data_IF_320593237011
#
_entry.id   IF_320593237011
#
_cell.length_a   1.000
_cell.length_b   1.000
_cell.length_c   1.000
_cell.angle_alpha   90.00
_cell.angle_beta   90.00
_cell.angle_gamma   90.00
#
_symmetry.space_group_name_H-M   'P 1'
#
loop_
_entity.id
_entity.type
_entity.pdbx_description
1 polymer ?
#
# COMPACT_ATOMS: atom_id res chain seq x y z
N UNK A 1 4.87 -11.67 22.12
CA UNK A 1 4.67 -10.30 22.46
C UNK A 1 3.22 -9.67 21.78
N UNK A 2 2.45 -9.56 22.23
CA UNK A 2 0.77 -8.82 22.17
C UNK A 2 0.76 -8.51 21.17
N UNK A 3 -0.56 -8.21 19.95
CA UNK A 3 -0.69 -7.88 18.69
C UNK A 3 -1.53 -6.39 18.90
N UNK A 4 -1.75 -5.97 20.06
CA UNK A 4 -2.12 -4.65 20.02
C UNK A 4 -0.77 -4.21 20.56
N UNK A 5 0.07 -4.28 21.04
CA UNK A 5 1.58 -3.62 21.01
C UNK A 5 2.32 -3.60 19.49
N UNK A 6 2.31 -5.08 18.81
CA UNK A 6 2.76 -4.79 17.40
C UNK A 6 2.05 -3.78 16.71
N UNK A 7 0.77 -3.36 16.52
CA UNK A 7 -0.04 -2.49 16.13
C UNK A 7 0.54 -1.32 16.06
N UNK A 8 0.49 -0.98 17.67
CA UNK A 8 0.74 0.26 17.88
C UNK A 8 2.37 0.64 17.73
N UNK A 9 3.26 -0.56 17.65
CA UNK A 9 4.66 -0.11 17.42
C UNK A 9 4.81 -0.08 15.79
N UNK A 10 4.05 -0.70 14.81
CA UNK A 10 4.40 -0.57 13.37
C UNK A 10 3.79 0.93 13.12
N UNK A 11 2.55 1.55 13.81
CA UNK A 11 2.05 2.82 13.62
C UNK A 11 3.37 3.80 13.55
N UNK A 12 3.68 3.73 14.91
CA UNK A 12 4.94 4.70 15.82
C UNK A 12 5.99 4.54 14.61
N UNK A 13 6.31 3.15 14.21
CA UNK A 13 7.81 3.26 13.29
C UNK A 13 7.17 4.19 11.80
N UNK A 14 6.06 3.80 11.55
CA UNK A 14 6.09 4.19 10.18
C UNK A 14 5.49 5.70 9.70
N UNK A 15 5.36 6.38 10.91
CA UNK A 15 4.65 7.83 11.46
C UNK A 15 6.29 8.31 11.51
N UNK A 16 7.30 7.94 12.06
CA UNK A 16 8.16 8.51 12.40
C UNK A 16 9.08 8.29 11.45
N UNK A 17 9.18 7.01 10.57
CA UNK A 17 10.30 7.21 9.68
C UNK A 17 10.49 7.06 8.02
N UNK A 18 8.90 7.48 7.96
CA UNK A 18 8.07 7.26 6.44
C UNK A 18 7.25 8.98 6.64
N UNK A 19 6.67 8.88 7.45
CA UNK A 19 5.38 9.64 7.31
C UNK A 19 5.93 11.41 7.62
N UNK A 20 6.49 11.37 9.21
CA UNK A 20 6.87 12.78 9.65
C UNK A 20 8.41 13.08 9.18
N UNK A 21 9.42 12.22 7.80
CA UNK A 21 9.77 12.69 7.35
C UNK A 21 9.73 13.19 5.31
N UNK A 22 8.51 12.67 5.62
CA UNK A 22 7.89 12.60 3.90
C UNK A 22 8.71 12.10 2.89
N UNK A 23 9.24 10.81 3.41
CA UNK A 23 10.26 9.84 2.78
C UNK A 23 9.24 9.14 1.34
N UNK A 24 9.38 9.21 0.16
CA UNK A 24 9.06 8.44 -0.94
C UNK A 24 9.64 7.46 -1.68
N UNK A 25 9.00 6.88 -2.15
CA UNK A 25 9.58 5.49 -3.11
C UNK A 25 9.10 5.71 -4.05
N UNK A 26 10.40 6.40 -5.00
CA UNK A 26 10.01 6.31 -6.47
C UNK A 26 9.98 4.79 -7.00
N UNK A 27 9.17 4.85 -7.92
CA UNK A 27 8.77 3.93 -8.89
C UNK A 27 9.00 4.25 -10.16
N UNK A 28 8.97 3.65 -10.93
CA UNK A 28 9.53 4.39 -12.68
C UNK A 28 8.31 3.79 -12.99
N UNK A 29 7.64 2.77 -13.07
CA UNK A 29 6.45 2.46 -13.57
C UNK A 29 5.01 3.67 -13.44
N UNK A 30 5.32 4.42 -12.63
CA UNK A 30 4.44 5.49 -11.99
C UNK A 30 5.38 6.53 -12.35
N UNK A 31 6.18 6.53 -13.02
CA UNK A 31 7.02 8.01 -12.93
C UNK A 31 7.48 9.06 -11.92
N UNK A 32 6.78 8.32 -10.46
CA UNK A 32 6.77 9.06 -9.46
C UNK A 32 7.39 8.33 -8.29
N UNK A 33 7.33 9.31 -7.13
CA UNK A 33 7.09 8.85 -5.66
C UNK A 33 6.13 8.46 -5.40
N UNK A 34 5.94 7.28 -4.31
CA UNK A 34 4.63 6.60 -3.56
C UNK A 34 4.76 7.09 -2.42
N UNK A 35 3.84 8.03 -1.87
CA UNK A 35 4.45 8.43 -0.16
C UNK A 35 3.33 7.66 0.82
N UNK A 36 3.48 7.99 2.05
CA UNK A 36 3.17 7.90 3.19
C UNK A 36 1.95 8.89 3.60
N UNK A 37 0.86 8.29 4.40
CA UNK A 37 -0.07 9.28 4.79
C UNK A 37 -0.30 8.77 6.36
N UNK A 38 -0.54 8.98 7.27
CA UNK A 38 -1.55 8.40 8.95
C UNK A 38 -3.19 7.35 8.35
N UNK A 39 -3.45 8.29 6.87
CA UNK A 39 -4.77 7.62 6.92
C UNK A 39 -4.35 6.15 6.13
N UNK A 40 -3.45 6.07 5.45
CA UNK A 40 -2.32 4.61 4.73
C UNK A 40 -2.37 3.37 5.64
N UNK A 41 -1.65 3.90 6.45
CA UNK A 41 -0.86 3.43 7.26
C UNK A 41 -1.89 2.75 8.31
N UNK A 42 -3.13 3.44 8.90
CA UNK A 42 -4.36 2.95 9.44
C UNK A 42 -4.92 1.87 8.10
N UNK A 43 -5.11 1.76 7.33
CA UNK A 43 -6.03 1.19 6.72
C UNK A 43 -4.91 0.06 6.76
N UNK A 44 -3.78 0.01 6.01
CA UNK A 44 -2.82 -0.87 6.37
C UNK A 44 -2.91 -1.83 6.96
N UNK A 45 -2.69 -1.24 8.59
CA UNK A 45 -2.64 -2.11 10.05
C UNK A 45 -3.78 -2.65 10.05
N UNK A 46 -5.33 -2.21 9.93
CA UNK A 46 -6.79 -2.58 10.03
C UNK A 46 -7.68 -3.98 9.37
N UNK A 47 -7.22 -3.53 7.99
CA UNK A 47 -7.25 -4.67 6.76
C UNK A 47 -7.33 -5.84 7.55
N UNK A 48 -8.21 -6.69 7.17
CA UNK A 48 -8.30 -8.56 7.85
C UNK A 48 -6.86 -8.62 6.67
N UNK A 49 -6.44 -9.37 6.83
CA UNK A 49 -5.37 -10.44 6.08
C UNK A 49 -5.24 -11.36 6.93
N UNK A 50 -4.57 -12.78 6.30
CA UNK A 50 -4.33 -13.53 6.37
C UNK A 50 -2.97 -14.38 5.94
N UNK A 51 -1.45 -14.00 6.41
CA UNK A 51 -1.14 -14.22 8.21
C UNK A 51 -0.99 -13.13 8.37
N UNK A 52 -1.73 -12.14 9.73
CA UNK A 52 -1.87 -10.92 10.17
C UNK A 52 -0.98 -10.55 10.54
N UNK A 53 0.08 -11.20 11.32
CA UNK A 53 1.19 -11.18 11.90
C UNK A 53 1.96 -10.56 11.58
N UNK A 54 2.16 -11.47 10.27
CA UNK A 54 3.55 -10.59 9.04
C UNK A 54 3.49 -9.54 8.47
N UNK A 55 2.01 -9.16 7.98
CA UNK A 55 1.62 -8.25 7.92
C UNK A 55 2.41 -6.65 8.45
N UNK A 56 1.85 -7.09 10.06
CA UNK A 56 2.33 -5.99 11.13
C UNK A 56 3.75 -5.81 11.20
N UNK A 57 4.77 -7.16 11.03
CA UNK A 57 6.04 -7.21 10.91
C UNK A 57 6.60 -6.48 9.71
N UNK A 58 6.02 -7.02 8.58
CA UNK A 58 6.42 -6.31 7.12
C UNK A 58 6.19 -4.53 7.40
N UNK A 59 4.99 -3.59 8.34
CA UNK A 59 5.22 -2.74 8.53
C UNK A 59 6.10 -2.05 9.66
N UNK A 60 6.93 -2.67 10.19
CA UNK A 60 7.82 -2.54 10.74
C UNK A 60 9.22 -1.79 10.72
N UNK A 61 9.66 -3.05 10.04
CA UNK A 61 10.97 -3.00 9.43
C UNK A 61 11.16 -3.24 7.79
N UNK A 62 9.85 -4.00 6.98
CA UNK A 62 10.47 -4.00 5.80
C UNK A 62 9.12 -4.18 4.54
N UNK A 63 9.03 -2.53 4.77
CA UNK A 63 7.70 -1.98 4.01
C UNK A 63 8.33 -1.98 3.61
N UNK A 64 9.37 -0.78 3.00
CA UNK A 64 10.17 0.34 2.14
C UNK A 64 10.77 -1.08 1.37
N UNK A 65 11.57 -1.69 1.59
CA UNK A 65 12.04 -2.60 0.94
C UNK A 65 11.20 -3.83 -0.03
N UNK A 66 10.18 -4.10 0.82
CA UNK A 66 8.92 -4.75 -0.06
C UNK A 66 8.01 -4.15 -0.70
N UNK A 67 8.02 -2.42 -0.47
CA UNK A 67 7.37 -1.75 -1.75
C UNK A 67 8.27 -1.31 -3.20
N UNK A 68 9.77 -1.11 -2.94
CA UNK A 68 10.94 -1.12 -4.01
C UNK A 68 10.32 -2.45 -4.61
N UNK A 69 10.28 -3.47 -3.86
CA UNK A 69 10.38 -4.74 -5.10
C UNK A 69 8.99 -5.28 -5.58
N UNK A 70 8.54 -4.96 -4.78
CA UNK A 70 6.97 -5.16 -5.36
C UNK A 70 6.68 -5.30 -6.97
N UNK A 71 6.31 -5.98 -7.62
CA UNK A 71 5.60 -5.91 -9.25
C UNK A 71 4.68 -4.93 -9.39
N UNK A 72 4.65 -4.36 -10.51
CA UNK A 72 3.90 -3.60 -10.85
C UNK A 72 2.76 -4.73 -11.26
N UNK A 73 1.19 -4.29 -11.30
CA UNK A 73 0.34 -5.55 -11.96
C UNK A 73 -0.48 -4.24 -12.94
N UNK A 74 -1.01 -3.35 -12.34
CA UNK A 74 -1.96 -2.40 -13.34
C UNK A 74 -2.49 -1.60 -12.27
N UNK A 75 -3.59 -0.95 -12.94
CA UNK A 75 -4.07 0.15 -12.37
C UNK A 75 -5.75 0.26 -12.89
N UNK A 76 -6.69 0.86 -12.05
CA UNK A 76 -8.23 0.87 -12.29
C UNK A 76 -8.54 2.26 -11.51
N UNK A 77 -9.44 2.70 -12.12
CA UNK A 77 -10.27 3.74 -11.70
C UNK A 77 -11.68 3.31 -11.05
N UNK A 78 -11.36 2.16 -11.20
CA UNK A 78 -13.43 1.75 -10.38
C UNK A 78 -12.82 1.71 -8.94
N UNK A 79 -13.78 2.73 -8.30
CA UNK A 79 -14.37 2.76 -6.69
C UNK A 79 -15.19 1.72 -6.16
N UNK A 80 -14.64 1.33 -5.12
CA UNK A 80 -16.59 -0.11 -4.21
C UNK A 80 -16.70 1.44 -4.02
N UNK A 81 -15.84 2.68 -3.23
CA UNK A 81 -16.80 3.63 -3.14
C UNK A 81 -15.95 5.34 -3.40
N UNK A 82 -17.56 5.49 -4.06
CA UNK A 82 -16.83 7.03 -4.74
C UNK A 82 -15.90 8.17 -3.89
N UNK A 83 -14.58 8.48 -4.13
CA UNK A 83 -14.15 9.48 -3.62
C UNK A 83 -14.12 10.40 -4.38
N UNK A 84 -14.35 11.89 -4.54
CA UNK A 84 -14.44 12.64 -5.53
C UNK A 84 -12.75 13.14 -5.88
N UNK A 85 -11.74 13.16 -4.77
CA UNK A 85 -10.11 13.08 -4.52
C UNK A 85 -9.34 12.30 -5.09
N UNK A 86 -10.10 10.87 -5.17
CA UNK A 86 -9.10 9.50 -5.80
C UNK A 86 -9.67 9.66 -7.34
N UNK A 87 -8.94 9.36 -8.15
CA UNK A 87 -8.55 8.69 -9.38
C UNK A 87 -8.86 7.25 -9.70
N UNK A 88 -7.81 6.57 -8.31
CA UNK A 88 -7.97 5.33 -8.74
C UNK A 88 -6.80 4.39 -8.01
N UNK A 89 -6.29 3.24 -8.54
CA UNK A 89 -5.93 2.65 -7.35
C UNK A 89 -4.71 1.79 -8.25
N UNK A 90 -3.33 1.65 -8.36
CA UNK A 90 -2.33 0.99 -8.76
C UNK A 90 -2.05 0.01 -7.84
N UNK A 91 -1.83 -0.96 -8.40
CA UNK A 91 -1.56 -2.10 -7.80
C UNK A 91 -0.05 -2.87 -7.98
N UNK A 92 0.48 -3.24 -6.70
CA UNK A 92 1.43 -3.60 -6.63
C UNK A 92 1.78 -5.26 -6.04
N UNK A 93 2.31 -6.31 -6.56
CA UNK A 93 2.58 -7.77 -5.76
C UNK A 93 3.91 -7.89 -5.33
N UNK A 94 3.37 -8.42 -4.14
CA UNK A 94 4.47 -8.75 -3.05
C UNK A 94 4.14 -10.07 -2.49
N UNK A 95 5.08 -10.52 -1.26
CA UNK A 95 4.99 -11.83 -0.44
C UNK A 95 5.12 -11.43 0.72
N UNK A 96 3.91 -12.34 1.32
CA UNK A 96 3.42 -11.74 3.28
C UNK A 96 3.79 -13.20 3.71
N UNK A 97 4.35 -13.71 4.48
CA UNK A 97 4.19 -15.25 4.93
C UNK A 97 4.00 -16.37 4.16
N UNK A 98 4.74 -15.86 3.22
CA UNK A 98 4.69 -17.15 2.26
C UNK A 98 3.31 -17.14 0.73
N UNK A 99 2.53 -15.75 1.66
CA UNK A 99 1.48 -15.81 0.25
C UNK A 99 1.18 -14.62 -0.73
N UNK A 100 0.86 -14.88 -1.84
CA UNK A 100 0.56 -13.15 -2.50
C UNK A 100 0.19 -12.45 -1.76
N UNK A 101 0.26 -11.20 -1.88
CA UNK A 101 -0.68 -9.54 -1.45
C UNK A 101 -0.18 -9.01 -2.32
N UNK A 102 -0.69 -7.83 -1.94
CA UNK A 102 -1.31 -6.50 -3.10
C UNK A 102 -1.08 -5.55 -2.23
N UNK A 103 -0.14 -4.22 -2.74
CA UNK A 103 -0.14 -3.11 -1.95
C UNK A 103 -0.98 -2.26 -2.87
N UNK A 104 -1.69 -1.33 -2.48
CA UNK A 104 -2.80 -0.63 -3.00
C UNK A 104 -2.48 0.59 -3.39
N UNK A 105 -1.99 1.44 -4.32
CA UNK A 105 -1.32 2.43 -3.62
C UNK A 105 -2.66 3.48 -4.92
N UNK A 106 -3.22 4.69 -4.20
CA UNK A 106 -4.17 5.36 -4.37
C UNK A 106 -3.47 6.32 -5.08
N UNK A 107 -3.82 7.01 -6.73
CA UNK A 107 -3.65 8.11 -7.02
C UNK A 107 -4.81 9.16 -6.49
N UNK A 108 -4.79 10.54 -6.22
CA UNK A 108 -4.88 11.58 -6.09
C UNK A 108 -5.48 12.29 -7.55
N UNK A 109 -6.31 13.37 -7.72
CA UNK A 109 -6.49 14.12 -8.50
C UNK A 109 -5.77 15.38 -8.62
N UNK A 110 -4.51 15.43 -7.71
CA UNK A 110 -3.75 16.39 -8.08
C UNK A 110 -2.05 15.78 -8.25
N UNK A 111 -2.31 14.11 -8.77
CA UNK A 111 -1.44 13.49 -9.75
C UNK A 111 -0.30 13.26 -8.32
N UNK A 112 -0.85 13.00 -7.27
CA UNK A 112 0.31 11.91 -6.00
C UNK A 112 -0.22 10.76 -5.87
N UNK A 113 0.81 9.78 -5.56
CA UNK A 113 0.49 8.51 -5.03
C UNK A 113 0.83 8.42 -3.94
N UNK A 114 -0.31 7.43 -3.35
CA UNK A 114 -0.10 7.34 -1.64
C UNK A 114 -0.57 5.95 -1.29
N UNK A 115 0.79 5.12 -0.54
CA UNK A 115 0.40 4.02 0.03
C UNK A 115 -0.99 3.67 0.88
N UNK A 116 -2.48 3.27 -0.02
CA UNK A 116 -3.41 3.07 1.02
C UNK A 116 -3.69 1.75 1.87
N UNK A 117 -3.31 0.75 1.04
CA UNK A 117 -3.72 -0.76 1.71
C UNK A 117 -2.94 -1.59 1.28
N UNK A 118 -3.26 -2.60 2.27
CA UNK A 118 -2.13 -4.30 1.68
C UNK A 118 -3.50 -5.34 1.84
N UNK A 119 -3.57 -5.78 0.49
CA UNK A 119 -4.42 -6.99 0.24
C UNK A 119 -4.42 -8.50 -0.13
N UNK A 120 -4.99 -9.45 0.33
CA UNK A 120 -4.93 -10.56 -0.25
C UNK A 120 -5.49 -10.77 -1.85
N UNK A 121 -6.17 -9.66 -2.37
CA UNK A 121 -6.56 -10.22 -3.60
C UNK A 121 -7.01 -8.97 -3.91
N UNK A 122 -6.74 -8.75 -5.55
CA UNK A 122 -7.59 -7.59 -6.42
C UNK A 122 -8.23 -8.14 -7.11
N UNK A 123 -9.16 -7.29 -7.79
CA UNK A 123 -10.33 -7.78 -8.98
C UNK A 123 -9.62 -7.44 -10.40
N UNK A 124 -9.47 -8.27 -11.04
CA UNK A 124 -8.34 -8.22 -12.48
C UNK A 124 -9.18 -7.68 -13.17
N UNK A 125 -10.32 -7.99 -13.21
CA UNK A 125 -11.42 -7.89 -14.51
C UNK A 125 -11.73 -6.46 -14.25
N UNK A 126 -11.59 -5.39 -13.43
CA UNK A 126 -11.55 -4.34 -12.82
C UNK A 126 -10.01 -3.12 -13.67
N UNK A 127 -9.41 -4.16 -13.73
CA UNK A 127 -7.40 -3.19 -14.32
C UNK A 127 -7.82 -2.95 -15.68
N UNK A 128 -7.38 -1.53 -15.82
CA UNK A 128 -7.65 -1.21 -17.24
C UNK A 128 -6.24 -1.66 -17.95
N UNK A 129 -6.93 -1.89 -19.25
CA UNK A 129 -5.63 -2.31 -20.46
C UNK A 129 -4.84 -1.33 -20.90
N UNK A 130 -3.13 -2.02 -20.53
CA UNK A 130 -2.43 -0.79 -20.92
C UNK A 130 -2.27 -1.01 -22.55
N UNK A 131 -3.01 -0.04 -23.00
CA UNK A 131 -3.02 0.44 -24.27
C UNK A 131 -1.55 0.12 -24.97
N UNK A 132 -1.08 -0.58 -25.91
CA UNK A 132 0.13 -0.88 -26.27
C UNK A 132 0.56 -0.37 -27.81
#
# INVERSE_FOLDING_TARGET
>A
MELSLLRRLARERVKQDLVLPNVGIYREELGAEIRFNMAGVKECINQPFDPYREKILLLIDGLEEALLNATYVGFTSQQNHNRQHVVGYHFFETRIGGKTAYFNVQLTVQNQNYLYSITESIRWETLEQKNT
#
